data_IF_400799892588
#
_entry.id   IF_400799892588
#
_cell.length_a   1.000
_cell.length_b   1.000
_cell.length_c   1.000
_cell.angle_alpha   90.00
_cell.angle_beta   90.00
_cell.angle_gamma   90.00
#
_symmetry.space_group_name_H-M   'P 1'
#
loop_
_entity.id
_entity.type
_entity.pdbx_description
1 polymer ?
#
# COMPACT_ATOMS: atom_id res chain seq x y z
N UNK A 1 52.80 -1.11 5.99
CA UNK A 1 51.49 -1.44 6.46
C UNK A 1 50.24 -1.22 6.06
N UNK A 2 50.61 -1.08 4.85
CA UNK A 2 49.27 0.32 4.26
C UNK A 2 48.60 -0.53 4.10
N UNK A 3 48.37 -1.78 3.51
CA UNK A 3 47.00 -2.41 3.05
C UNK A 3 45.95 -2.95 3.86
N UNK A 4 46.02 -2.87 4.69
CA UNK A 4 45.53 -3.61 6.07
C UNK A 4 44.28 -2.40 6.37
N UNK A 5 44.43 -0.93 6.14
CA UNK A 5 43.78 -0.16 6.73
C UNK A 5 42.85 0.28 5.58
N UNK A 6 43.53 0.29 4.19
CA UNK A 6 42.44 0.52 2.94
C UNK A 6 41.52 -0.54 2.28
N UNK A 7 41.90 -2.07 3.62
CA UNK A 7 40.65 -2.55 3.02
C UNK A 7 39.36 -2.76 4.18
N UNK A 8 39.94 -1.92 5.48
CA UNK A 8 38.87 -1.38 6.32
C UNK A 8 37.67 -0.76 5.34
N UNK A 9 38.65 0.69 4.40
CA UNK A 9 37.96 2.08 4.18
C UNK A 9 37.43 1.19 2.70
N UNK A 10 37.74 0.26 1.86
CA UNK A 10 37.28 -0.43 1.06
C UNK A 10 35.58 -0.95 1.20
N UNK A 11 36.12 -1.62 2.42
CA UNK A 11 34.54 -2.10 2.98
C UNK A 11 33.70 -1.76 3.37
N UNK A 12 34.37 -0.30 3.78
CA UNK A 12 33.35 0.92 4.61
C UNK A 12 32.51 1.40 3.15
N UNK A 13 33.25 1.36 2.01
CA UNK A 13 32.42 2.39 1.07
C UNK A 13 31.18 1.56 0.32
N UNK A 14 31.61 0.04 0.23
CA UNK A 14 30.35 -0.96 -0.55
C UNK A 14 29.23 -0.70 0.18
N UNK A 15 28.98 -0.74 1.23
CA UNK A 15 27.88 -0.66 2.29
C UNK A 15 26.72 0.69 1.88
N UNK A 16 26.78 1.70 1.18
CA UNK A 16 26.61 2.97 0.97
C UNK A 16 25.60 3.21 -0.96
N UNK A 17 25.47 1.39 -0.87
CA UNK A 17 25.00 1.34 -2.59
C UNK A 17 23.77 0.68 -2.44
N UNK A 18 22.46 0.75 -1.97
CA UNK A 18 21.18 -0.09 -1.71
C UNK A 18 19.95 0.69 -0.82
N UNK A 19 20.12 1.88 -1.86
CA UNK A 19 18.50 2.84 -1.66
C UNK A 19 17.92 2.79 -3.62
N UNK A 20 17.26 1.37 -3.52
CA UNK A 20 16.01 1.15 -4.85
C UNK A 20 15.17 1.71 -4.04
N UNK A 21 14.63 3.21 -4.10
CA UNK A 21 13.60 3.97 -3.87
C UNK A 21 12.47 4.04 -4.83
N UNK A 22 11.51 2.83 -4.75
CA UNK A 22 10.12 3.23 -5.26
C UNK A 22 9.18 3.35 -4.34
N UNK A 23 9.41 4.66 -4.26
CA UNK A 23 8.34 5.33 -2.97
C UNK A 23 7.26 6.27 -3.86
N UNK A 24 6.09 6.09 -3.35
CA UNK A 24 5.23 7.29 -4.33
C UNK A 24 5.70 8.53 -3.61
N UNK A 25 5.43 9.71 -4.83
CA UNK A 25 5.58 11.08 -4.09
C UNK A 25 4.75 11.74 -3.59
N UNK A 26 4.38 12.35 -2.80
CA UNK A 26 3.26 13.04 -1.73
C UNK A 26 2.83 14.13 -2.89
N UNK A 27 3.37 14.21 -4.41
CA UNK A 27 2.33 15.18 -5.19
C UNK A 27 1.86 14.08 -5.91
N UNK A 28 1.36 12.69 -5.77
CA UNK A 28 1.17 12.29 -6.75
C UNK A 28 -0.04 10.65 -6.00
N UNK A 29 -0.31 11.50 -4.56
CA UNK A 29 -1.03 10.90 -3.79
C UNK A 29 -1.95 11.40 -3.34
N UNK A 30 -3.56 10.79 -3.27
CA UNK A 30 -4.42 11.25 -2.37
C UNK A 30 -4.61 10.30 -1.29
N UNK A 31 -4.87 11.48 0.34
CA UNK A 31 -5.01 10.75 1.00
C UNK A 31 -6.09 11.46 1.72
N UNK A 32 -6.00 10.14 2.66
CA UNK A 32 -7.80 9.95 3.17
C UNK A 32 -7.66 9.08 4.88
N UNK A 33 -8.20 9.83 5.54
CA UNK A 33 -8.11 9.68 6.97
C UNK A 33 -9.47 10.09 7.76
N UNK A 34 -10.09 8.62 7.50
CA UNK A 34 -11.54 8.77 8.38
C UNK A 34 -11.17 8.30 9.10
N UNK A 35 -11.97 9.10 10.74
CA UNK A 35 -12.37 8.38 11.87
C UNK A 35 -13.89 8.34 12.54
N UNK A 36 -13.94 7.23 13.68
CA UNK A 36 -15.19 7.01 13.99
C UNK A 36 -15.11 6.44 15.08
N UNK A 37 -16.00 7.17 16.32
CA UNK A 37 -15.76 6.74 17.91
C UNK A 37 -17.09 6.57 18.46
N UNK A 38 -17.22 4.97 18.34
CA UNK A 38 -18.08 3.72 18.60
C UNK A 38 -18.59 4.06 19.92
N UNK A 39 -20.13 3.62 20.04
CA UNK A 39 -20.52 3.87 21.50
C UNK A 39 -19.81 2.71 22.73
N UNK A 40 -19.96 3.60 23.81
CA UNK A 40 -18.33 3.28 24.74
C UNK A 40 -17.17 3.48 24.28
N UNK A 41 -17.03 4.26 23.50
CA UNK A 41 -15.58 5.16 23.24
C UNK A 41 -14.87 4.57 22.40
N UNK A 42 -15.07 3.45 22.03
CA UNK A 42 -13.74 3.00 21.10
C UNK A 42 -13.17 3.71 19.74
N UNK A 43 -12.27 4.10 19.59
CA UNK A 43 -11.56 4.93 18.09
C UNK A 43 -11.43 3.54 17.29
N UNK A 44 -11.71 4.08 16.13
CA UNK A 44 -11.74 3.48 15.23
C UNK A 44 -11.13 4.27 14.00
N UNK A 45 -9.94 4.15 13.08
CA UNK A 45 -9.96 4.29 12.02
C UNK A 45 -9.66 3.62 10.63
N UNK A 46 -9.84 4.31 9.35
CA UNK A 46 -9.32 3.99 8.17
C UNK A 46 -8.46 5.12 7.31
N UNK A 47 -7.35 4.86 7.44
CA UNK A 47 -6.18 5.59 6.59
C UNK A 47 -5.85 4.99 5.20
N UNK A 48 -5.84 5.42 4.10
CA UNK A 48 -5.61 5.36 2.55
C UNK A 48 -4.98 6.71 2.07
N UNK A 49 -4.06 5.54 1.44
CA UNK A 49 -2.98 6.38 -0.02
C UNK A 49 -3.62 6.27 -1.76
N UNK A 50 -3.99 6.73 -1.95
CA UNK A 50 -4.25 6.28 -3.90
C UNK A 50 -3.44 6.85 -4.41
N UNK A 51 -3.02 6.60 -5.18
CA UNK A 51 -2.36 7.03 -6.45
C UNK A 51 -3.18 7.99 -7.22
N UNK A 52 -2.52 9.24 -6.99
CA UNK A 52 -3.51 10.42 -8.57
C UNK A 52 -3.00 9.98 -9.74
N UNK A 53 -4.02 9.59 -11.10
CA UNK A 53 -3.70 9.76 -12.03
C UNK A 53 -3.66 10.58 -12.44
N UNK A 54 -1.89 10.98 -13.00
CA UNK A 54 -1.94 11.96 -13.65
C UNK A 54 -2.41 12.03 -15.18
N UNK A 55 -3.38 12.79 -15.07
CA UNK A 55 -4.28 13.70 -16.67
C UNK A 55 -3.17 13.20 -17.96
N UNK A 56 -3.58 12.44 -18.44
CA UNK A 56 -2.29 12.20 -19.64
C UNK A 56 -1.21 12.40 -20.36
N UNK A 57 -0.25 11.62 -20.84
CA UNK A 57 -0.49 11.03 -22.37
C UNK A 57 0.17 9.94 -23.10
N UNK A 58 -0.58 8.97 -23.78
CA UNK A 58 0.05 8.25 -24.81
C UNK A 58 0.52 6.65 -24.57
N UNK A 59 -0.73 6.19 -24.80
CA UNK A 59 -0.98 4.59 -25.11
C UNK A 59 -2.74 3.73 -25.59
N UNK A 60 -3.03 4.60 -26.66
CA UNK A 60 -3.76 4.11 -27.10
C UNK A 60 -3.69 2.70 -27.76
N UNK A 61 -4.18 1.57 -27.26
CA UNK A 61 -4.78 -0.25 -27.41
C UNK A 61 -6.04 -0.39 -28.09
N UNK A 62 -6.67 0.30 -28.59
CA UNK A 62 -8.24 -0.42 -28.68
C UNK A 62 -8.19 -2.08 -28.67
N UNK A 63 -8.99 -2.89 -28.35
CA UNK A 63 -9.35 -4.23 -28.11
C UNK A 63 -10.66 -4.04 -27.80
N UNK A 64 -11.34 -3.43 -27.63
CA UNK A 64 -12.68 -3.79 -27.67
C UNK A 64 -13.01 -4.59 -29.06
N UNK A 65 -12.96 -6.12 -28.97
CA UNK A 65 -13.87 -6.76 -30.46
C UNK A 65 -14.27 -7.89 -29.63
N UNK A 66 -15.88 -7.83 -29.57
CA UNK A 66 -16.36 -8.60 -29.39
C UNK A 66 -16.39 -9.94 -30.20
N UNK A 67 -16.65 -11.31 -29.38
CA UNK A 67 -17.74 -12.17 -29.81
C UNK A 67 -17.21 -12.59 -31.33
N UNK A 68 -16.64 -14.04 -31.51
CA UNK A 68 -17.53 -15.14 -31.55
C UNK A 68 -17.03 -16.08 -33.38
N UNK A 69 -16.92 -16.92 -33.33
CA UNK A 69 -17.31 -18.43 -33.87
C UNK A 69 -15.91 -18.21 -35.36
N UNK A 70 -15.41 -19.32 -35.81
CA UNK A 70 -15.01 -19.56 -36.91
C UNK A 70 -14.17 -21.03 -36.87
N UNK A 71 -14.41 -22.00 -36.89
CA UNK A 71 -13.57 -23.68 -37.29
C UNK A 71 -12.65 -23.41 -37.99
N UNK A 72 -11.58 -23.60 -37.28
CA UNK A 72 -10.67 -24.35 -37.83
C UNK A 72 -9.49 -25.48 -37.07
N UNK A 73 -9.75 -27.11 -38.50
CA UNK A 73 -9.76 -28.01 -37.85
C UNK A 73 -7.92 -28.47 -37.50
N UNK A 74 -7.22 -28.75 -36.89
CA UNK A 74 -5.92 -29.08 -37.27
C UNK A 74 -5.41 -30.76 -36.27
N UNK A 75 -5.62 -31.47 -36.80
CA UNK A 75 -5.06 -33.09 -36.67
C UNK A 75 -3.96 -33.52 -35.66
N UNK A 76 -3.91 -33.90 -34.81
CA UNK A 76 -3.02 -35.05 -34.30
C UNK A 76 -2.22 -34.59 -33.28
N UNK A 77 -1.87 -35.47 -32.23
CA UNK A 77 -1.08 -35.21 -30.83
C UNK A 77 -1.09 -35.56 -29.71
N UNK A 78 -1.19 -37.02 -30.01
CA UNK A 78 -1.22 -37.72 -28.25
C UNK A 78 0.27 -37.38 -27.55
N UNK A 79 0.02 -36.77 -26.36
CA UNK A 79 0.75 -35.81 -25.72
C UNK A 79 0.83 -36.61 -24.00
N UNK A 80 0.69 -37.74 -23.51
CA UNK A 80 0.58 -37.66 -22.53
C UNK A 80 1.89 -36.36 -21.41
N UNK A 81 1.35 -35.17 -21.15
CA UNK A 81 2.01 -34.17 -20.19
C UNK A 81 1.37 -34.35 -18.60
N UNK A 82 1.51 -35.47 -18.08
CA UNK A 82 1.42 -35.08 -16.15
C UNK A 82 1.90 -33.89 -15.93
N UNK A 83 1.59 -32.71 -15.12
CA UNK A 83 1.93 -31.67 -14.42
C UNK A 83 1.13 -30.66 -14.56
N UNK A 84 0.33 -30.60 -13.36
CA UNK A 84 0.84 -30.05 -12.27
C UNK A 84 0.27 -28.69 -11.69
N UNK A 85 -0.98 -27.99 -11.69
CA UNK A 85 -1.27 -27.23 -11.60
C UNK A 85 -0.69 -27.03 -10.13
N UNK A 86 -0.28 -25.78 -10.10
CA UNK A 86 0.50 -24.77 -8.75
C UNK A 86 0.66 -23.08 -9.13
N UNK A 87 -0.60 -22.77 -8.63
CA UNK A 87 -0.39 -21.64 -8.92
C UNK A 87 0.53 -21.14 -8.22
N UNK A 88 1.48 -19.91 -9.22
CA UNK A 88 2.39 -19.02 -8.18
C UNK A 88 1.94 -17.59 -9.20
N UNK A 89 0.83 -17.69 -8.39
CA UNK A 89 0.49 -15.93 -8.23
C UNK A 89 0.50 -14.73 -7.20
N UNK A 90 1.85 -15.67 -5.80
CA UNK A 90 1.32 -15.18 -4.47
C UNK A 90 2.56 -14.15 -4.80
N UNK A 91 3.98 -14.39 -5.41
CA UNK A 91 5.12 -13.51 -4.97
C UNK A 91 4.85 -12.42 -4.99
N UNK A 92 4.23 -12.30 -6.17
CA UNK A 92 4.61 -10.17 -6.57
C UNK A 92 3.72 -9.43 -5.55
N UNK A 93 2.56 -9.91 -5.12
CA UNK A 93 1.78 -9.14 -3.89
C UNK A 93 2.47 -8.90 -2.87
N UNK A 94 3.44 -10.02 -2.12
CA UNK A 94 3.77 -10.16 -1.07
C UNK A 94 5.03 -9.14 -0.96
N UNK A 95 6.17 -9.07 -2.52
CA UNK A 95 7.18 -8.18 -2.23
C UNK A 95 6.83 -7.32 -2.48
N UNK A 96 5.74 -6.57 -3.30
CA UNK A 96 4.73 -5.37 -3.38
C UNK A 96 5.00 -4.71 -1.70
N UNK A 97 3.91 -5.47 -1.30
CA UNK A 97 3.17 -5.18 0.14
C UNK A 97 4.62 -4.70 0.97
N UNK A 98 5.58 -5.62 1.02
CA UNK A 98 6.60 -5.73 1.60
C UNK A 98 7.67 -4.12 1.83
N UNK A 99 7.84 -3.71 0.02
CA UNK A 99 8.05 -2.72 -0.03
C UNK A 99 7.81 -1.29 0.29
N UNK A 100 6.23 -1.61 0.43
CA UNK A 100 5.47 -0.35 0.51
C UNK A 100 4.86 -0.01 1.77
N UNK A 101 4.79 -1.25 2.84
CA UNK A 101 4.38 -0.92 3.86
C UNK A 101 5.13 0.14 5.08
N UNK A 102 6.55 0.19 4.63
CA UNK A 102 7.67 0.89 5.67
C UNK A 102 6.91 2.34 5.15
N UNK A 103 6.70 3.02 3.95
CA UNK A 103 6.47 4.26 3.61
C UNK A 103 5.10 4.79 4.16
N UNK A 104 4.04 3.41 3.71
CA UNK A 104 2.65 3.98 4.67
C UNK A 104 2.84 4.15 5.83
N UNK A 105 3.19 3.45 6.73
CA UNK A 105 3.34 3.32 7.91
C UNK A 105 3.84 4.98 8.35
N UNK A 106 5.06 5.25 7.98
CA UNK A 106 5.20 6.73 7.99
C UNK A 106 4.69 7.66 7.65
N UNK A 107 4.15 7.46 6.65
CA UNK A 107 2.50 8.68 6.31
C UNK A 107 1.49 8.24 7.59
N UNK A 108 1.32 6.96 7.79
CA UNK A 108 0.16 6.92 8.88
C UNK A 108 1.02 7.42 10.07
N UNK A 109 1.92 7.21 10.54
CA UNK A 109 2.75 7.89 11.67
C UNK A 109 2.15 9.50 11.96
N UNK A 110 2.30 9.80 10.86
CA UNK A 110 2.96 11.08 10.73
C UNK A 110 1.16 12.12 10.98
N UNK A 111 0.22 10.91 10.05
CA UNK A 111 -0.99 11.91 10.38
C UNK A 111 -1.51 11.19 11.80
N UNK A 112 -1.26 10.38 12.13
CA UNK A 112 -1.91 10.03 13.66
C UNK A 112 -1.52 11.22 14.66
N UNK A 113 0.10 10.98 14.39
CA UNK A 113 0.50 12.57 15.08
C UNK A 113 0.03 13.96 14.89
N UNK A 114 -0.11 14.21 13.73
CA UNK A 114 -0.66 15.51 13.71
C UNK A 114 -1.92 15.71 13.83
N UNK A 115 -2.90 14.34 13.85
CA UNK A 115 -4.50 14.38 14.06
C UNK A 115 -4.65 14.42 15.55
N UNK A 116 -3.51 13.93 16.60
CA UNK A 116 -3.91 13.38 17.77
C UNK A 116 -5.01 12.61 18.04
N UNK A 117 -5.61 11.81 17.16
CA UNK A 117 -6.77 10.86 17.56
C UNK A 117 -6.10 9.18 18.01
N UNK A 118 -5.17 8.41 17.77
CA UNK A 118 -4.17 8.15 18.60
C UNK A 118 -3.45 7.97 19.40
N UNK A 119 -2.94 8.12 20.44
CA UNK A 119 -1.91 8.84 21.27
C UNK A 119 -1.11 8.09 21.97
N UNK A 120 -1.87 6.63 21.98
CA UNK A 120 -1.18 4.97 23.19
C UNK A 120 -0.71 3.95 22.11
N UNK A 121 -1.22 4.41 20.88
CA UNK A 121 -0.72 3.19 19.46
C UNK A 121 -1.89 3.05 19.20
N UNK A 122 -2.03 1.58 18.25
CA UNK A 122 -2.89 1.66 17.33
C UNK A 122 -2.57 0.00 16.85
N UNK A 123 -3.87 -0.84 17.22
CA UNK A 123 -4.14 -2.23 16.23
C UNK A 123 -4.25 -1.89 14.82
N UNK A 124 -3.67 -2.92 14.15
CA UNK A 124 -3.93 -2.83 12.74
C UNK A 124 -5.27 -4.73 12.77
N UNK A 125 -6.40 -3.55 12.56
CA UNK A 125 -7.58 -4.27 11.99
C UNK A 125 -7.47 -5.52 11.23
N UNK A 126 -7.47 -4.43 9.83
CA UNK A 126 -7.18 -4.91 7.98
C UNK A 126 -5.95 -4.09 7.53
N UNK A 127 -5.18 -4.51 6.48
CA UNK A 127 -4.44 -3.99 5.56
C UNK A 127 -4.94 -4.55 4.08
N UNK A 128 -4.54 -3.75 3.29
CA UNK A 128 -4.06 -3.34 1.57
C UNK A 128 -3.31 -3.01 1.37
N UNK A 129 -2.92 -3.37 0.75
CA UNK A 129 -1.48 -3.01 -0.26
C UNK A 129 -1.62 -3.32 -1.76
N UNK A 130 -2.03 -2.55 -2.60
CA UNK A 130 -2.25 -2.68 -4.02
C UNK A 130 -1.60 -1.79 -4.92
N UNK A 131 -1.40 -2.22 -5.97
CA UNK A 131 -0.52 -1.02 -6.89
C UNK A 131 -0.80 0.24 -7.28
N UNK A 132 -2.50 0.36 -6.79
CA UNK A 132 -3.17 2.18 -6.76
C UNK A 132 -3.51 2.81 -5.50
N UNK A 133 -3.25 1.19 -4.80
CA UNK A 133 -4.05 2.10 -3.37
C UNK A 133 -3.32 0.90 -1.77
N UNK A 134 -3.16 1.93 -0.86
CA UNK A 134 -2.85 1.48 0.26
C UNK A 134 -3.82 1.77 1.51
N UNK A 135 -3.87 0.54 1.98
CA UNK A 135 -4.86 1.17 3.26
C UNK A 135 -4.88 0.30 4.37
N UNK A 136 -4.65 0.72 5.26
CA UNK A 136 -5.27 0.36 6.92
C UNK A 136 -6.51 0.68 7.42
N UNK A 137 -7.63 -0.12 8.09
CA UNK A 137 -7.89 0.10 9.38
C UNK A 137 -7.40 -0.76 10.61
N UNK A 138 -7.87 0.26 11.18
CA UNK A 138 -6.96 0.29 12.90
C UNK A 138 -8.13 0.85 14.12
N UNK A 139 -7.65 0.10 15.44
CA UNK A 139 -8.57 0.63 16.09
C UNK A 139 -7.40 1.40 17.20
N UNK A 140 -7.88 2.45 17.94
CA UNK A 140 -6.72 3.32 18.99
C UNK A 140 -6.42 1.77 20.14
N UNK A 141 -5.21 2.23 21.00
CA UNK A 141 -5.61 1.67 22.29
C UNK A 141 -6.23 2.14 23.14
N UNK A 142 -6.15 3.09 23.04
CA UNK A 142 -7.19 4.27 24.02
C UNK A 142 -8.13 4.29 23.65
N UNK A 143 -9.02 4.85 25.08
CA UNK A 143 -10.53 5.52 24.01
C UNK A 143 -10.69 6.51 24.45
N UNK A 144 -11.69 7.20 23.83
CA UNK A 144 -12.19 8.29 23.19
C UNK A 144 -12.37 9.02 24.99
N UNK A 145 -11.67 10.39 24.73
CA UNK A 145 -11.91 11.41 25.89
C UNK A 145 -12.99 11.76 25.34
N UNK A 146 -13.14 13.23 26.57
CA UNK A 146 -14.81 14.11 26.19
C UNK A 146 -14.12 14.95 24.83
N UNK A 147 -12.77 15.67 25.18
CA UNK A 147 -12.45 16.09 23.65
C UNK A 147 -12.07 15.54 22.41
N UNK A 148 -11.60 14.25 22.51
CA UNK A 148 -12.29 13.68 21.17
C UNK A 148 -13.20 13.43 20.60
N UNK A 149 -14.59 13.33 21.51
CA UNK A 149 -16.16 13.56 20.76
C UNK A 149 -16.53 14.45 20.63
N UNK A 150 -15.79 15.80 20.96
CA UNK A 150 -16.38 17.21 20.56
C UNK A 150 -15.30 17.35 19.12
N UNK A 151 -13.89 16.69 19.33
CA UNK A 151 -13.46 16.75 17.94
C UNK A 151 -13.32 16.07 16.83
N UNK A 152 -13.68 14.95 16.87
CA UNK A 152 -13.90 13.93 15.93
C UNK A 152 -15.01 13.54 15.16
N UNK A 153 -16.18 14.24 15.80
CA UNK A 153 -17.67 13.44 15.74
C UNK A 153 -18.24 14.38 14.87
N UNK A 154 -17.52 15.74 15.16
CA UNK A 154 -18.01 16.86 13.99
C UNK A 154 -17.23 16.81 12.43
N UNK A 155 -15.97 16.57 12.39
CA UNK A 155 -15.71 16.46 11.38
C UNK A 155 -16.04 15.77 10.21
N UNK A 156 -17.34 14.83 10.19
CA UNK A 156 -17.44 13.32 9.49
C UNK A 156 -18.63 14.13 8.30
N UNK A 157 -18.57 15.60 8.30
CA UNK A 157 -19.53 15.97 7.46
C UNK A 157 -19.35 17.12 6.68
N UNK A 158 -17.93 17.33 6.46
CA UNK A 158 -16.94 18.55 5.72
C UNK A 158 -16.32 17.97 4.60
N UNK A 159 -16.10 16.49 4.27
CA UNK A 159 -14.92 16.64 3.06
C UNK A 159 -15.70 15.86 1.82
N UNK A 160 -17.25 15.68 2.11
CA UNK A 160 -17.96 15.56 1.18
C UNK A 160 -19.08 16.34 0.43
N UNK A 161 -18.24 16.96 -0.70
CA UNK A 161 -18.78 17.86 -1.65
C UNK A 161 -17.79 19.00 -2.74
#
# INVERSE_FOLDING_TARGET
MCCKNYFLILILSLFLTACANNQWKSSEVDEVFVTDIKPGGLKIFNYSLTKTAAQTDGGERNASSGKGSGKHSGRGGKGAGKSGGHGSMGSGKSAYESSMKPYFNEMLESKLKKSGYCRDGYIELDSYFGRGQLQIRGECEEGATEEDRIKFVIQNDSEGS
#
